data_IF_241623963465
#
_entry.id   IF_241623963465
#
_cell.length_a   1.000
_cell.length_b   1.000
_cell.length_c   1.000
_cell.angle_alpha   90.00
_cell.angle_beta   90.00
_cell.angle_gamma   90.00
#
_symmetry.space_group_name_H-M   'P 1'
#
loop_
_entity.id
_entity.type
_entity.pdbx_description
1 polymer ?
#
# COMPACT_ATOMS: atom_id res chain seq x y z
N UNK A 1 49.43 1.74 -36.04
CA UNK A 1 48.05 1.63 -36.48
C UNK A 1 47.07 1.05 -35.04
N UNK A 2 46.37 1.32 -34.51
CA UNK A 2 45.51 1.38 -33.26
C UNK A 2 43.93 1.54 -33.50
N UNK A 3 43.24 0.77 -33.48
CA UNK A 3 41.68 1.13 -33.38
C UNK A 3 41.27 1.03 -32.55
N UNK A 4 40.45 2.88 -32.41
CA UNK A 4 39.72 2.59 -31.29
C UNK A 4 38.79 1.96 -30.88
N UNK A 5 38.40 1.81 -29.98
CA UNK A 5 37.50 0.29 -29.28
C UNK A 5 36.35 1.59 -28.82
N UNK A 6 35.12 1.04 -29.48
CA UNK A 6 33.78 1.93 -29.66
C UNK A 6 33.11 1.17 -28.26
N UNK A 7 32.70 2.24 -27.11
CA UNK A 7 31.97 1.66 -25.56
C UNK A 7 30.40 0.89 -26.58
N UNK A 8 30.32 0.39 -25.52
CA UNK A 8 28.76 -0.47 -25.86
C UNK A 8 27.68 0.15 -25.38
N UNK A 9 26.77 0.26 -26.84
CA UNK A 9 25.72 0.89 -26.65
C UNK A 9 24.83 1.01 -25.63
N UNK A 10 24.23 1.20 -24.59
CA UNK A 10 23.14 1.32 -23.80
C UNK A 10 22.32 0.85 -24.22
N UNK A 11 21.53 -0.23 -24.12
CA UNK A 11 20.46 -0.68 -24.04
C UNK A 11 19.41 0.49 -23.87
N UNK A 12 18.26 0.49 -24.29
CA UNK A 12 17.34 1.24 -23.80
C UNK A 12 16.28 0.78 -23.73
N UNK A 13 16.07 0.93 -22.48
CA UNK A 13 14.89 0.10 -21.84
C UNK A 13 13.66 1.14 -22.65
N UNK A 14 12.93 -0.21 -22.99
CA UNK A 14 11.46 0.57 -23.78
C UNK A 14 10.74 0.72 -22.55
N UNK A 15 10.27 1.89 -23.01
CA UNK A 15 9.30 2.89 -22.15
C UNK A 15 8.01 2.35 -22.55
N UNK A 16 7.49 1.18 -22.20
CA UNK A 16 6.20 0.34 -23.34
C UNK A 16 5.86 -0.04 -22.36
N UNK A 17 6.03 0.26 -20.59
CA UNK A 17 4.76 -0.76 -19.67
C UNK A 17 3.89 0.54 -18.71
N UNK A 18 3.35 2.31 -19.28
CA UNK A 18 2.65 2.77 -18.39
C UNK A 18 2.08 3.69 -20.01
N UNK A 19 0.77 2.80 -20.44
CA UNK A 19 -0.55 3.46 -20.91
C UNK A 19 -1.25 2.43 -20.98
N UNK A 20 -1.59 1.52 -19.84
CA UNK A 20 -3.27 0.75 -19.95
C UNK A 20 -3.88 1.98 -19.12
N UNK A 21 -4.73 2.55 -19.84
CA UNK A 21 -5.85 3.60 -18.97
C UNK A 21 -6.37 2.71 -17.58
N UNK A 22 -5.99 3.18 -16.70
CA UNK A 22 -7.14 2.59 -15.22
C UNK A 22 -8.65 2.41 -15.90
N UNK A 23 -9.03 1.24 -16.23
CA UNK A 23 -10.99 1.03 -16.46
C UNK A 23 -11.14 0.68 -15.03
N UNK A 24 -12.10 1.50 -14.67
CA UNK A 24 -13.49 1.40 -13.63
C UNK A 24 -14.29 0.20 -14.00
N UNK A 25 -14.41 0.39 -14.81
CA UNK A 25 -15.44 -0.80 -15.41
C UNK A 25 -14.98 -2.45 -15.09
N UNK A 26 -13.66 -2.59 -15.01
CA UNK A 26 -13.32 -4.13 -15.38
C UNK A 26 -13.26 -4.37 -13.29
N UNK A 27 -13.20 -3.12 -12.82
CA UNK A 27 -12.94 -3.46 -11.11
C UNK A 27 -13.98 -3.38 -10.94
N UNK A 28 -14.24 -4.30 -9.62
CA UNK A 28 -15.79 -4.56 -8.91
C UNK A 28 -15.57 -2.92 -8.11
N UNK A 29 -17.09 -1.66 -8.26
CA UNK A 29 -16.73 -1.02 -7.89
C UNK A 29 -18.08 -0.59 -7.68
N UNK A 30 -18.85 0.83 -6.94
CA UNK A 30 -20.18 1.68 -6.77
C UNK A 30 -19.84 2.57 -7.04
N UNK A 31 -20.57 3.28 -7.44
CA UNK A 31 -20.72 4.90 -7.89
C UNK A 31 -21.84 5.46 -7.17
N UNK A 32 -21.55 6.33 -6.06
CA UNK A 32 -22.69 7.15 -5.48
C UNK A 32 -22.68 8.76 -5.51
N UNK A 33 -23.85 9.30 -5.68
CA UNK A 33 -23.90 10.81 -5.85
C UNK A 33 -24.40 11.08 -4.53
N UNK A 34 -24.14 11.88 -3.59
CA UNK A 34 -24.80 12.02 -2.25
C UNK A 34 -24.17 13.76 -2.01
N UNK A 35 -25.28 14.99 -1.48
CA UNK A 35 -24.49 15.92 -1.19
C UNK A 35 -23.90 17.03 -2.16
N UNK A 36 -24.08 16.51 -3.11
CA UNK A 36 -23.43 17.13 -4.50
C UNK A 36 -21.55 16.66 -4.59
N UNK A 37 -21.32 15.28 -3.60
CA UNK A 37 -20.30 14.59 -3.97
C UNK A 37 -20.17 13.33 -4.16
N UNK A 38 -19.19 13.13 -5.30
CA UNK A 38 -19.44 12.00 -5.93
C UNK A 38 -18.18 10.77 -5.29
N UNK A 39 -18.63 9.71 -4.89
CA UNK A 39 -18.29 8.70 -4.17
C UNK A 39 -18.19 7.39 -5.19
N UNK A 40 -16.49 7.33 -5.25
CA UNK A 40 -16.71 5.83 -5.92
C UNK A 40 -15.57 5.09 -4.70
N UNK A 41 -16.78 3.85 -5.05
CA UNK A 41 -16.33 2.90 -3.59
C UNK A 41 -15.29 1.76 -4.65
N UNK A 42 -14.08 1.05 -4.10
CA UNK A 42 -13.47 0.16 -4.99
C UNK A 42 -13.66 -0.99 -3.99
N UNK A 43 -13.95 -1.98 -4.99
CA UNK A 43 -13.84 -3.19 -3.95
C UNK A 43 -12.38 -4.12 -4.04
N UNK A 44 -11.79 -4.38 -2.76
CA UNK A 44 -10.64 -4.36 -2.98
C UNK A 44 -10.36 -6.38 -2.28
N UNK A 45 -9.49 -6.99 -2.55
CA UNK A 45 -9.15 -8.06 -1.81
C UNK A 45 -7.76 -7.93 -1.19
N UNK A 46 -7.94 -7.60 0.01
CA UNK A 46 -6.76 -7.44 0.77
C UNK A 46 -5.58 -8.52 0.86
N UNK A 47 -5.20 -9.32 0.11
CA UNK A 47 -3.87 -10.13 -0.21
C UNK A 47 -4.21 -10.30 -1.64
N UNK A 48 -4.70 -9.39 -2.52
CA UNK A 48 -4.49 -9.24 -4.20
C UNK A 48 -3.31 -8.44 -4.32
N UNK A 49 -2.19 -8.58 -5.49
CA UNK A 49 -1.74 -7.61 -6.03
C UNK A 49 -2.58 -6.83 -6.93
N UNK A 50 -3.48 -7.36 -7.54
CA UNK A 50 -4.41 -6.77 -8.30
C UNK A 50 -4.75 -5.70 -7.69
N UNK A 51 -5.47 -5.81 -6.52
CA UNK A 51 -5.94 -4.97 -5.73
C UNK A 51 -5.24 -3.59 -5.50
N UNK A 52 -3.79 -3.81 -5.12
CA UNK A 52 -3.02 -3.05 -5.33
C UNK A 52 -2.72 -2.34 -6.33
N UNK A 53 -2.35 -2.84 -7.48
CA UNK A 53 -2.45 -2.31 -8.77
C UNK A 53 -3.34 -1.27 -9.18
N UNK A 54 -4.90 -1.71 -8.90
CA UNK A 54 -5.85 -1.07 -9.13
C UNK A 54 -5.88 0.22 -8.30
N UNK A 55 -6.22 -0.06 -6.87
CA UNK A 55 -6.23 1.47 -6.16
C UNK A 55 -4.79 1.98 -7.08
N UNK A 56 -3.89 1.85 -6.90
CA UNK A 56 -3.08 3.06 -7.48
C UNK A 56 -3.09 3.31 -9.24
N UNK A 57 -3.63 2.51 -9.98
CA UNK A 57 -3.97 3.30 -11.32
C UNK A 57 -5.40 4.11 -11.23
N UNK A 58 -6.16 3.82 -10.22
CA UNK A 58 -7.36 4.73 -10.35
C UNK A 58 -7.00 5.85 -9.24
N UNK A 59 -5.77 6.36 -7.91
CA UNK A 59 -5.58 7.67 -7.46
C UNK A 59 -4.47 7.99 -8.61
N UNK A 60 -3.69 7.23 -9.72
CA UNK A 60 -3.18 8.01 -10.77
C UNK A 60 -3.95 8.82 -11.71
N UNK A 61 -5.21 8.51 -11.93
CA UNK A 61 -6.24 9.18 -13.04
C UNK A 61 -6.03 10.50 -12.49
N UNK A 62 -5.96 11.28 -10.98
CA UNK A 62 -6.22 12.44 -10.96
C UNK A 62 -7.77 12.83 -10.58
N UNK A 63 -8.66 11.46 -10.73
CA UNK A 63 -10.08 12.30 -10.73
C UNK A 63 -10.23 12.07 -9.35
N UNK A 64 -9.98 11.98 -8.34
CA UNK A 64 -9.78 11.96 -7.05
C UNK A 64 -9.67 13.27 -6.18
N UNK A 65 -10.09 14.33 -5.23
CA UNK A 65 -9.51 15.24 -3.83
C UNK A 65 -9.06 14.34 -2.94
N UNK A 66 -10.20 13.45 -2.40
CA UNK A 66 -10.00 12.81 -1.79
C UNK A 66 -10.22 11.41 -1.61
N UNK A 67 -9.16 10.25 -0.87
CA UNK A 67 -9.09 9.07 -0.83
C UNK A 67 -9.68 8.49 0.84
N UNK A 68 -10.60 7.41 1.05
CA UNK A 68 -11.13 7.38 1.79
C UNK A 68 -10.50 5.88 2.30
N UNK A 69 -10.01 5.37 3.35
CA UNK A 69 -9.35 3.87 3.70
C UNK A 69 -10.15 3.62 5.12
N UNK A 70 -10.01 2.32 4.84
CA UNK A 70 -10.91 1.61 6.25
C UNK A 70 -9.47 1.22 7.35
N UNK A 71 -8.76 2.35 7.56
CA UNK A 71 -7.50 2.55 8.65
C UNK A 71 -8.50 3.38 10.06
N UNK A 72 -8.49 2.89 11.01
CA UNK A 72 -7.89 3.75 12.64
C UNK A 72 -6.56 4.43 12.16
N UNK A 73 -6.26 5.53 13.25
CA UNK A 73 -5.05 6.43 13.25
C UNK A 73 -3.91 5.17 13.54
N UNK A 74 -4.55 4.75 14.43
CA UNK A 74 -2.87 3.83 15.25
C UNK A 74 -2.32 3.20 14.21
N UNK A 75 -3.64 2.13 13.00
CA UNK A 75 -3.24 1.33 12.10
C UNK A 75 -2.24 2.31 10.94
N UNK A 76 -2.98 3.37 10.84
CA UNK A 76 -1.92 4.16 9.88
C UNK A 76 -1.13 4.32 10.37
N UNK A 77 -0.64 4.84 11.17
CA UNK A 77 0.57 5.05 11.89
C UNK A 77 2.18 4.49 12.22
N UNK A 78 1.18 3.04 12.52
CA UNK A 78 1.93 2.11 12.36
C UNK A 78 2.07 1.78 10.72
N UNK A 79 1.68 1.70 10.33
CA UNK A 79 2.19 1.68 8.50
C UNK A 79 3.29 2.53 8.01
N UNK A 80 3.13 4.11 8.26
CA UNK A 80 3.79 4.84 8.12
C UNK A 80 5.32 4.38 8.89
N UNK A 81 5.15 3.98 10.08
CA UNK A 81 6.19 4.05 10.84
C UNK A 81 6.70 2.37 11.62
N UNK A 82 7.05 1.59 10.93
CA UNK A 82 7.12 0.17 10.51
C UNK A 82 8.50 -0.30 12.07
N UNK A 83 8.88 0.32 12.30
CA UNK A 83 9.56 0.50 13.53
C UNK A 83 9.67 0.80 14.44
N UNK A 84 8.10 1.57 14.66
CA UNK A 84 7.82 2.00 15.73
C UNK A 84 7.96 1.20 17.17
N UNK A 85 7.62 -0.46 16.49
CA UNK A 85 7.48 -1.43 17.68
C UNK A 85 9.13 -1.96 18.17
N UNK A 86 9.65 -1.74 17.33
CA UNK A 86 11.20 -1.75 17.54
C UNK A 86 12.12 -0.72 18.21
N UNK A 87 11.23 0.71 18.73
CA UNK A 87 11.34 1.36 19.51
C UNK A 87 10.64 1.56 20.85
N UNK A 88 9.75 0.34 20.91
CA UNK A 88 9.36 0.77 22.68
C UNK A 88 9.69 -0.06 23.39
N UNK A 89 9.64 0.53 24.79
CA UNK A 89 10.22 -0.07 25.81
C UNK A 89 9.61 -1.30 26.49
N UNK A 90 10.50 -2.26 25.66
CA UNK A 90 9.85 -3.75 26.19
C UNK A 90 9.93 -3.89 27.97
N UNK A 91 10.83 -3.02 28.24
CA UNK A 91 11.02 -2.65 29.86
C UNK A 91 9.52 -2.80 30.71
N UNK A 92 9.03 -1.28 29.79
CA UNK A 92 7.79 -1.01 30.57
C UNK A 92 6.71 -2.05 30.30
N UNK A 93 6.51 -2.34 28.95
CA UNK A 93 5.61 -3.63 28.76
C UNK A 93 5.91 -4.76 29.52
N UNK A 94 6.70 -5.37 30.18
CA UNK A 94 6.75 -6.22 31.24
C UNK A 94 6.27 -5.82 32.47
N UNK A 95 6.96 -4.27 32.81
CA UNK A 95 6.85 -3.80 33.96
C UNK A 95 5.08 -3.76 34.65
N UNK A 96 4.53 -3.64 33.01
CA UNK A 96 2.80 -3.34 33.24
C UNK A 96 2.22 -4.45 33.29
N UNK A 97 2.64 -5.92 33.45
CA UNK A 97 1.97 -7.20 33.16
C UNK A 97 1.23 -7.32 32.35
N UNK A 98 1.27 -6.65 30.89
CA UNK A 98 0.60 -6.94 29.47
C UNK A 98 1.46 -7.90 28.98
N UNK A 99 2.54 -8.54 29.64
CA UNK A 99 3.31 -9.40 28.54
C UNK A 99 2.76 -10.89 28.15
N UNK A 100 1.84 -11.31 28.56
CA UNK A 100 0.79 -12.18 27.72
C UNK A 100 0.03 -11.65 26.72
N UNK A 101 -0.59 -10.30 26.58
CA UNK A 101 -1.09 -9.85 25.29
C UNK A 101 -0.51 -9.64 24.30
N UNK A 102 1.00 -8.82 24.99
CA UNK A 102 1.91 -8.63 23.65
C UNK A 102 2.47 -9.61 23.05
N UNK A 103 2.87 -11.02 23.93
CA UNK A 103 3.57 -12.14 23.14
C UNK A 103 2.45 -13.11 22.14
N UNK A 104 1.11 -12.35 22.36
CA UNK A 104 0.23 -13.34 21.74
C UNK A 104 0.21 -12.22 20.42
N UNK A 105 0.42 -11.08 20.15
CA UNK A 105 0.16 -10.04 19.82
C UNK A 105 1.70 -10.46 19.15
N UNK A 106 2.43 -10.47 19.22
CA UNK A 106 3.58 -10.67 18.69
C UNK A 106 3.55 -11.83 18.04
N UNK A 107 3.37 -13.49 18.19
CA UNK A 107 2.98 -14.15 17.72
C UNK A 107 1.98 -13.79 16.11
N UNK A 108 0.89 -13.98 16.64
CA UNK A 108 -0.15 -13.16 15.64
C UNK A 108 0.63 -12.02 14.63
N UNK A 109 1.52 -11.72 14.84
CA UNK A 109 2.62 -10.54 13.90
C UNK A 109 3.07 -11.44 13.06
N UNK A 110 3.98 -12.08 13.73
CA UNK A 110 4.74 -13.16 13.24
C UNK A 110 4.22 -14.26 11.80
N UNK A 111 3.03 -14.63 12.28
CA UNK A 111 2.16 -15.50 11.87
C UNK A 111 1.91 -14.95 10.34
N UNK A 112 0.93 -14.03 10.58
CA UNK A 112 0.86 -13.11 9.34
C UNK A 112 1.73 -12.52 8.46
N UNK A 113 2.91 -12.51 8.97
CA UNK A 113 4.13 -12.08 7.89
C UNK A 113 4.69 -13.00 7.22
N UNK A 114 4.20 -14.59 8.18
CA UNK A 114 5.07 -16.12 7.28
C UNK A 114 3.94 -16.47 6.10
N UNK A 115 2.32 -15.89 6.40
CA UNK A 115 1.32 -16.04 5.52
C UNK A 115 1.73 -14.83 4.14
N UNK A 116 1.97 -13.96 4.79
CA UNK A 116 2.70 -12.65 3.18
C UNK A 116 3.29 -13.28 2.21
N UNK A 117 4.64 -13.94 2.73
CA UNK A 117 5.38 -14.28 2.16
C UNK A 117 5.60 -15.13 1.50
N UNK A 118 4.22 -16.26 1.79
CA UNK A 118 3.54 -17.10 1.27
C UNK A 118 2.72 -16.84 0.01
N UNK A 119 2.15 -15.97 0.40
CA UNK A 119 0.75 -15.32 -0.72
C UNK A 119 1.72 -14.09 -1.87
N UNK A 120 3.06 -13.84 -1.08
CA UNK A 120 3.48 -13.02 -2.12
C UNK A 120 2.97 -11.21 -1.92
N UNK A 121 2.10 -10.81 -1.09
CA UNK A 121 1.08 -9.51 -0.54
C UNK A 121 1.16 -9.79 0.75
N UNK A 122 1.77 -8.01 1.69
CA UNK A 122 0.88 -8.06 3.04
C UNK A 122 -0.44 -8.10 2.67
N UNK A 123 -0.74 -8.05 3.82
CA UNK A 123 -2.58 -8.04 4.30
C UNK A 123 -2.35 -6.60 4.15
N UNK A 124 -3.26 -5.95 3.60
CA UNK A 124 -3.92 -4.68 3.72
C UNK A 124 -2.73 -3.86 2.69
N UNK A 125 -2.04 -4.64 1.90
CA UNK A 125 -1.05 -3.82 0.88
C UNK A 125 -1.64 -2.86 0.34
N UNK A 126 -2.74 -2.69 -0.18
CA UNK A 126 -3.51 -2.04 -0.91
C UNK A 126 -3.79 -0.72 -0.09
N UNK A 127 -3.86 -0.88 1.50
CA UNK A 127 -4.01 0.62 1.83
C UNK A 127 -3.04 1.23 2.49
N UNK A 128 -2.23 0.46 2.58
CA UNK A 128 -1.30 1.02 2.51
C UNK A 128 -0.32 2.13 1.35
N UNK A 129 -0.88 1.39 0.02
CA UNK A 129 -0.50 1.89 -1.66
C UNK A 129 -1.32 3.27 -1.18
N UNK A 130 -3.08 3.21 -1.61
CA UNK A 130 -3.72 4.02 -0.66
C UNK A 130 -2.83 5.31 -0.03
N UNK A 131 -2.77 5.24 0.76
CA UNK A 131 -2.54 5.81 2.09
C UNK A 131 -1.02 6.86 1.50
N UNK A 132 -0.33 5.96 0.80
CA UNK A 132 1.19 6.22 0.40
C UNK A 132 1.12 7.21 -0.93
N UNK A 133 0.17 6.71 -1.52
CA UNK A 133 -0.18 7.47 -3.03
C UNK A 133 -0.71 8.44 -2.77
N UNK A 134 -1.94 8.71 -1.84
CA UNK A 134 -2.32 9.93 -1.48
C UNK A 134 -1.72 11.19 -1.11
N UNK A 135 -1.04 10.59 -0.34
CA UNK A 135 -0.16 11.54 0.53
C UNK A 135 0.78 11.77 -0.47
N UNK A 136 1.30 11.77 -1.06
CA UNK A 136 2.88 11.68 -2.52
C UNK A 136 1.64 12.78 -3.43
N UNK A 137 0.62 12.73 -3.60
CA UNK A 137 -0.05 13.22 -4.61
C UNK A 137 -0.40 14.43 -3.57
N UNK A 138 -0.54 14.76 -2.25
CA UNK A 138 -1.12 15.75 -1.53
C UNK A 138 -2.93 15.69 -1.57
N UNK A 139 -3.12 14.70 -1.90
CA UNK A 139 -5.00 14.47 -1.85
C UNK A 139 -4.77 14.12 -0.04
N UNK A 140 -6.28 14.68 -0.10
CA UNK A 140 -6.97 14.21 1.98
C UNK A 140 -7.18 12.84 1.83
N UNK A 141 -6.58 12.70 3.44
CA UNK A 141 -6.63 10.76 3.44
C UNK A 141 -7.74 10.84 4.64
#
# INVERSE_FOLDING_TARGET
MTEPHSPPHAGTVPAEAADAAFDLASQPHAIVERDGVRYTLLGTAHVSRASVDAVRAAIATGAYDTIAVELDEQRLQAMRDPDALGRMDLVKVLREGKTPLFAANLALAAYQRRLAEQMGVEPGAELKAAATDATARGLRL
#
